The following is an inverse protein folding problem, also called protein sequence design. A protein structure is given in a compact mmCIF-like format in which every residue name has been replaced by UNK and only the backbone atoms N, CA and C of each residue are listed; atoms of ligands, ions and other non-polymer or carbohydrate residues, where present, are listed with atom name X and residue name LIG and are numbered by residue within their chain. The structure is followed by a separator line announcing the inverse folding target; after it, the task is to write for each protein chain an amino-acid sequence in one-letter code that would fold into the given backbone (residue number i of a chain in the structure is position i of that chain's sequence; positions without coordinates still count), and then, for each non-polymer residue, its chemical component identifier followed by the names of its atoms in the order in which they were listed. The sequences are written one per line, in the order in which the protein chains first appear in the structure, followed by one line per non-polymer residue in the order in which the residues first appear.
data_IF_998845513253
#
_entry.id   IF_998845513253
#
_cell.length_a   1.000
_cell.length_b   1.000
_cell.length_c   1.000
_cell.angle_alpha   90.00
_cell.angle_beta   90.00
_cell.angle_gamma   90.00
#
_symmetry.space_group_name_H-M   'P 1'
#
loop_
_entity.id
_entity.type
_entity.pdbx_description
1 polymer ?
#
# COMPACT_ATOMS: atom_id res chain seq x y z
N UNK A 1 -7.67 7.15 22.60
CA UNK A 1 -9.08 6.97 22.22
C UNK A 1 -8.67 5.66 20.93
N UNK A 2 -9.65 4.67 21.52
CA UNK A 2 -9.60 3.89 20.44
C UNK A 2 -10.88 3.64 19.32
N UNK A 3 -9.97 3.13 18.27
CA UNK A 3 -11.32 3.53 16.93
C UNK A 3 -12.04 1.94 17.06
N UNK A 4 -13.54 2.67 16.98
CA UNK A 4 -14.49 0.93 16.40
C UNK A 4 -14.35 0.45 15.41
N UNK A 5 -14.09 -0.95 15.01
CA UNK A 5 -14.35 -2.05 14.08
C UNK A 5 -15.04 -0.96 12.85
N UNK A 6 -15.87 -0.46 12.79
CA UNK A 6 -16.67 0.64 12.09
C UNK A 6 -15.64 1.51 11.37
N UNK A 7 -15.18 2.70 12.56
CA UNK A 7 -14.46 3.35 12.04
C UNK A 7 -13.16 3.09 11.27
N UNK A 8 -12.40 2.00 11.56
CA UNK A 8 -11.23 1.11 11.03
C UNK A 8 -11.84 0.98 9.99
N UNK A 9 -12.80 0.02 9.72
CA UNK A 9 -13.53 -0.41 8.16
C UNK A 9 -13.44 1.13 7.03
N UNK A 10 -13.95 2.16 7.79
CA UNK A 10 -14.23 3.13 6.95
C UNK A 10 -12.67 4.12 6.34
N UNK A 11 -12.05 3.80 7.38
CA UNK A 11 -10.66 4.25 7.18
C UNK A 11 -9.93 3.29 6.09
N UNK A 12 -9.80 2.12 6.28
CA UNK A 12 -9.25 1.02 5.49
C UNK A 12 -9.96 1.41 4.47
N UNK A 13 -11.15 1.27 4.04
CA UNK A 13 -12.12 1.41 2.62
C UNK A 13 -11.71 3.20 2.05
N UNK A 14 -11.58 3.42 2.90
CA UNK A 14 -11.25 5.06 2.08
C UNK A 14 -9.50 5.25 1.54
N UNK A 15 -8.98 4.96 2.38
CA UNK A 15 -7.40 3.88 2.12
C UNK A 15 -7.03 3.25 0.95
N UNK A 16 -7.85 2.41 0.88
CA UNK A 16 -7.42 1.34 -0.84
C UNK A 16 -8.10 2.51 -1.74
N UNK A 17 -9.00 2.69 -1.56
CA UNK A 17 -9.79 3.72 -3.01
C UNK A 17 -8.75 4.95 -2.75
N UNK A 18 -7.97 5.86 -2.40
CA UNK A 18 -7.12 6.54 -2.36
C UNK A 18 -5.85 6.05 -3.27
N UNK A 19 -5.32 4.80 -2.84
CA UNK A 19 -4.38 4.05 -3.78
C UNK A 19 -4.90 3.86 -5.13
N UNK A 20 -5.86 3.09 -5.07
CA UNK A 20 -6.58 2.65 -6.66
C UNK A 20 -6.89 3.67 -7.54
N UNK A 21 -7.22 5.26 -6.78
CA UNK A 21 -7.14 6.27 -7.51
C UNK A 21 -5.71 7.17 -7.91
N UNK A 22 -4.80 6.63 -7.76
CA UNK A 22 -3.41 7.60 -7.93
C UNK A 22 -3.37 8.97 -7.57
N UNK A 23 -3.98 8.56 -6.28
CA UNK A 23 -4.48 9.95 -5.11
C UNK A 23 -2.91 10.46 -4.72
N UNK A 24 -1.60 9.43 -4.61
CA UNK A 24 -0.59 9.97 -3.66
C UNK A 24 -0.35 10.15 -2.53
N UNK A 25 -1.23 10.17 -2.03
CA UNK A 25 -1.55 10.33 -0.43
C UNK A 25 -0.15 9.17 -0.15
N UNK A 26 0.09 9.69 1.06
CA UNK A 26 1.08 8.32 1.81
C UNK A 26 2.35 7.42 0.88
N UNK A 27 2.31 8.05 -0.68
CA UNK A 27 3.57 7.91 -1.43
C UNK A 27 4.72 8.57 -0.98
N UNK A 28 5.84 8.24 -0.94
CA UNK A 28 6.88 8.87 -1.28
C UNK A 28 6.99 10.12 -2.38
N UNK A 29 7.46 11.29 -2.11
CA UNK A 29 7.36 12.54 -2.40
C UNK A 29 5.76 13.08 -3.54
N UNK A 30 4.49 12.21 -3.12
CA UNK A 30 3.50 12.31 -3.28
C UNK A 30 3.20 11.38 -5.05
N UNK A 31 4.69 10.26 -5.38
CA UNK A 31 4.70 10.08 -6.54
C UNK A 31 4.58 8.30 -6.33
N UNK A 32 3.49 7.76 -6.24
CA UNK A 32 3.07 6.28 -6.64
C UNK A 32 3.27 5.69 -8.13
N UNK A 33 4.10 6.42 -8.74
CA UNK A 33 4.42 6.01 -10.04
C UNK A 33 6.23 5.74 -9.51
N UNK A 34 6.71 6.12 -8.84
CA UNK A 34 8.05 5.49 -8.21
C UNK A 34 8.41 4.17 -8.26
N UNK A 35 9.73 4.32 -8.88
CA UNK A 35 10.09 2.79 -8.90
C UNK A 35 9.84 1.48 -7.80
N UNK A 36 9.92 2.11 -6.42
CA UNK A 36 9.73 1.73 -5.11
C UNK A 36 8.32 0.87 -5.43
N UNK A 37 7.59 1.29 -5.71
CA UNK A 37 6.33 0.77 -5.80
C UNK A 37 6.17 -0.16 -6.83
N UNK A 38 6.93 -0.05 -7.74
CA UNK A 38 7.09 -1.39 -8.95
C UNK A 38 6.57 -2.99 -8.54
N UNK A 39 5.14 -3.45 -9.03
CA UNK A 39 5.38 -4.56 -8.47
C UNK A 39 6.55 -6.01 -8.55
N UNK A 40 6.83 -6.63 -7.39
CA UNK A 40 7.93 -7.13 -7.37
C UNK A 40 7.39 -8.48 -8.26
N UNK A 41 8.02 -8.95 -9.58
CA UNK A 41 7.67 -9.98 -10.33
C UNK A 41 9.00 -10.50 -10.63
N UNK A 42 10.44 -9.62 -10.43
CA UNK A 42 11.61 -10.11 -11.26
C UNK A 42 12.68 -10.85 -10.49
N UNK A 43 13.14 -11.15 -11.21
CA UNK A 43 14.70 -12.01 -10.74
C UNK A 43 15.96 -10.63 -10.48
N UNK A 44 15.59 -9.74 -10.09
CA UNK A 44 16.38 -8.71 -10.06
C UNK A 44 16.50 -8.01 -8.72
N UNK A 45 17.97 -8.16 -7.89
CA UNK A 45 18.50 -8.22 -6.73
C UNK A 45 18.21 -6.39 -6.69
N UNK A 46 18.05 -5.80 -7.64
CA UNK A 46 17.92 -3.89 -7.62
C UNK A 46 16.59 -3.61 -7.16
N UNK A 47 15.55 -4.34 -7.94
CA UNK A 47 14.08 -4.18 -7.35
C UNK A 47 13.97 -4.24 -6.22
N UNK A 48 14.93 -5.10 -5.34
CA UNK A 48 14.56 -5.31 -3.72
C UNK A 48 15.21 -4.45 -2.55
N UNK A 49 16.22 -3.41 -3.39
CA UNK A 49 16.72 -2.38 -2.49
C UNK A 49 16.19 -1.84 -2.27
N UNK A 50 14.52 -1.68 -2.06
CA UNK A 50 13.52 -0.66 -2.10
C UNK A 50 13.99 0.99 -0.74
N UNK A 51 15.05 0.63 -0.11
CA UNK A 51 15.50 1.95 1.19
C UNK A 51 16.70 2.11 -0.14
N UNK A 52 17.64 2.20 -0.72
CA UNK A 52 18.19 2.63 -2.01
C UNK A 52 17.07 3.35 -2.85
N UNK A 53 16.28 3.20 -3.12
CA UNK A 53 14.96 3.95 -3.79
C UNK A 53 13.84 5.11 -2.99
N UNK A 54 14.37 5.67 -1.84
CA UNK A 54 13.83 6.19 -1.15
C UNK A 54 12.50 5.92 -0.23
N UNK A 55 12.11 4.82 -0.21
CA UNK A 55 10.93 4.52 0.51
C UNK A 55 11.17 2.66 0.36
N UNK A 56 10.86 2.45 2.12
CA UNK A 56 10.26 0.67 2.33
C UNK A 56 9.55 0.58 3.02
N UNK A 57 9.09 -0.62 2.79
CA UNK A 57 7.77 -1.47 3.79
C UNK A 57 7.67 -1.01 5.20
N UNK A 58 9.35 -0.83 6.02
CA UNK A 58 9.11 -0.34 7.11
C UNK A 58 9.33 1.04 7.20
N UNK A 59 9.45 2.30 6.61
CA UNK A 59 9.23 3.36 6.33
C UNK A 59 8.23 4.04 5.65
N UNK A 60 7.74 3.34 4.87
CA UNK A 60 6.07 4.08 4.48
C UNK A 60 4.94 3.74 5.31
N UNK A 61 4.46 4.82 5.90
CA UNK A 61 3.29 4.86 7.04
C UNK A 61 2.13 4.54 6.60
N UNK A 62 1.70 4.66 5.09
CA UNK A 62 0.74 4.67 4.18
C UNK A 62 0.49 2.66 4.47
N UNK A 63 1.62 1.85 3.98
CA UNK A 63 1.48 0.78 4.11
C UNK A 63 1.56 0.15 5.51
N UNK A 64 2.24 0.71 6.36
CA UNK A 64 2.25 0.16 7.99
C UNK A 64 0.90 0.55 8.36
N UNK A 65 0.43 1.68 8.09
CA UNK A 65 -1.35 2.05 8.54
C UNK A 65 -2.25 0.52 7.80
N UNK A 66 -1.99 0.36 6.62
CA UNK A 66 -2.85 -0.68 5.71
C UNK A 66 -2.53 -1.49 6.38
N UNK A 67 -1.39 -2.07 6.84
CA UNK A 67 -1.34 -3.42 7.09
C UNK A 67 -1.54 -3.79 8.50
N UNK A 68 -1.80 -3.07 9.88
CA UNK A 68 -2.09 -2.75 10.70
C UNK A 68 -3.54 -3.12 10.66
N UNK A 69 -4.45 -2.03 10.36
CA UNK A 69 -5.89 -2.55 9.55
C UNK A 69 -6.35 -3.35 9.23
N UNK A 70 -5.47 -4.05 8.04
CA UNK A 70 -5.70 -5.17 7.92
C UNK A 70 -5.85 -6.61 8.70
N UNK A 71 -4.49 -6.28 9.52
CA UNK A 71 -4.59 -7.27 10.95
C UNK A 71 -6.06 -7.58 11.61
N UNK A 72 -6.40 -5.83 12.03
CA UNK A 72 -7.35 -5.62 13.38
C UNK A 72 -8.30 -6.17 12.66
N UNK A 73 -8.59 -5.75 11.66
CA UNK A 73 -10.30 -6.25 10.98
C UNK A 73 -10.63 -7.55 10.41
N UNK A 74 -9.47 -8.24 10.37
CA UNK A 74 -9.02 -9.22 9.77
C UNK A 74 -10.02 -9.98 8.41
N UNK A 75 -10.74 -10.74 8.51
CA UNK A 75 -11.87 -11.22 7.22
C UNK A 75 -12.72 -9.92 6.94
N UNK A 76 -12.61 -8.88 7.67
CA UNK A 76 -13.54 -7.70 6.56
C UNK A 76 -12.82 -6.51 5.86
N UNK A 77 -11.36 -7.03 6.01
CA UNK A 77 -10.34 -5.78 5.23
C UNK A 77 -10.02 -6.62 3.90
N UNK A 78 -10.79 -6.02 3.04
CA UNK A 78 -10.64 -6.17 1.47
C UNK A 78 -10.58 -5.29 0.22
N UNK A 79 -9.67 -4.93 -0.47
CA UNK A 79 -8.14 -6.34 -0.89
C UNK A 79 -8.01 -6.42 0.34
N UNK A 80 -7.23 -7.75 1.17
CA UNK A 80 -6.12 -8.07 2.38
C UNK A 80 -4.68 -7.22 1.99
N UNK A 81 -4.35 -6.87 2.80
CA UNK A 81 -2.82 -6.12 2.61
C UNK A 81 -2.06 -6.80 3.54
N UNK A 82 -1.59 -7.76 3.13
CA UNK A 82 -0.58 -8.51 4.36
C UNK A 82 1.17 -8.35 3.80
N UNK A 83 1.71 -8.26 2.73
CA UNK A 83 2.70 -7.87 2.26
C UNK A 83 2.71 -6.79 1.53
N UNK A 84 3.92 -5.96 1.24
CA UNK A 84 4.26 -5.11 0.51
C UNK A 84 4.10 -5.06 -1.14
N UNK A 85 4.45 -6.74 -1.34
CA UNK A 85 4.07 -6.84 -3.33
C UNK A 85 2.62 -6.78 -2.84
N UNK A 86 0.97 -6.99 -1.97
CA UNK A 86 0.07 -6.65 -2.11
C UNK A 86 -0.19 -5.54 -2.02
N UNK A 87 0.46 -4.65 -1.19
CA UNK A 87 0.13 -2.58 -1.99
C UNK A 87 1.24 -2.32 -2.85
N UNK A 88 1.98 -2.83 -3.56
CA UNK A 88 2.62 -2.87 -4.59
C UNK A 88 1.72 -2.70 -5.67
N UNK A 89 1.15 -3.96 -5.73
CA UNK A 89 0.28 -4.89 -7.05
C UNK A 89 -1.04 -3.58 -6.74
N UNK A 90 -1.60 -3.26 -5.76
CA UNK A 90 -3.20 -2.77 -5.41
C UNK A 90 -2.30 -1.04 -5.99
N UNK A 91 -1.52 -1.13 -5.71
CA UNK A 91 -0.74 0.86 -6.40
C UNK A 91 -0.32 0.82 -7.49
N UNK A 92 -0.42 -0.32 -8.18
CA UNK A 92 -0.33 -0.52 -9.56
C UNK A 92 -1.52 -0.65 -10.58
N UNK A 93 -2.61 -1.13 -9.76
CA UNK A 93 -4.01 -1.53 -10.59
C UNK A 93 -4.41 -0.76 -11.43
N UNK A 94 -4.27 0.65 -11.46
CA UNK A 94 -4.39 1.62 -12.22
C UNK A 94 -4.00 1.94 -13.21
N UNK A 95 -2.81 1.01 -13.65
CA UNK A 95 -1.69 0.76 -15.01
C UNK A 95 -2.29 0.32 -15.48
N UNK A 96 -3.01 -1.25 -15.62
CA UNK A 96 -3.56 -2.36 -16.04
C UNK A 96 -5.33 -1.89 -16.99
N UNK A 97 -5.73 -0.81 -16.93
CA UNK A 97 -6.78 -0.66 -17.40
C UNK A 97 -6.46 0.18 -18.40
N UNK A 98 -5.36 0.73 -18.74
CA UNK A 98 -4.73 1.17 -20.10
C UNK A 98 -3.81 0.11 -21.01
#
# INVERSE_FOLDING_TARGET
MTLTEEQKKIIYDGLIFAVMNNSGIGFHNQDQGHVAYSPVGNTDEHANQHKELGDSPEENALYQLLISLCEELGESANPPIKTWQNFCVLANFHKEKN
#
